data_IF_133153026288
#
_entry.id   IF_133153026288
#
_cell.length_a   1.000
_cell.length_b   1.000
_cell.length_c   1.000
_cell.angle_alpha   90.00
_cell.angle_beta   90.00
_cell.angle_gamma   90.00
#
_symmetry.space_group_name_H-M   'P 1'
#
loop_
_entity.id
_entity.type
_entity.pdbx_description
1 polymer ?
#
# COMPACT_ATOMS: atom_id res chain seq x y z
N UNK A 1 104.04 41.33 -8.50
CA UNK A 1 103.53 40.53 -7.32
C UNK A 1 102.23 40.33 -7.20
N UNK A 2 102.12 39.00 -7.75
CA UNK A 2 100.46 38.71 -8.00
C UNK A 2 100.09 37.69 -6.87
N UNK A 3 98.86 37.65 -6.25
CA UNK A 3 97.68 37.36 -5.48
C UNK A 3 97.24 36.06 -5.87
N UNK A 4 96.89 34.80 -5.01
CA UNK A 4 96.76 33.43 -5.74
C UNK A 4 95.14 33.91 -5.52
N UNK A 5 94.37 33.66 -6.48
CA UNK A 5 92.90 32.87 -6.40
C UNK A 5 92.85 31.64 -5.65
N UNK A 6 91.64 31.36 -4.58
CA UNK A 6 91.61 30.97 -4.14
C UNK A 6 89.98 30.30 -4.67
N UNK A 7 89.88 28.62 -4.84
CA UNK A 7 89.01 28.40 -5.76
C UNK A 7 88.34 27.93 -4.69
N UNK A 8 86.69 28.14 -4.62
CA UNK A 8 85.80 27.72 -3.73
C UNK A 8 84.72 26.11 -4.48
N UNK A 9 84.32 25.28 -3.89
CA UNK A 9 83.63 24.03 -4.28
C UNK A 9 82.72 23.96 -4.65
N UNK A 10 81.99 23.66 -5.71
CA UNK A 10 80.74 23.55 -6.21
C UNK A 10 79.47 22.69 -5.16
N UNK A 11 78.75 23.49 -4.59
CA UNK A 11 77.92 22.40 -3.90
C UNK A 11 76.89 22.09 -4.34
N UNK A 12 76.74 20.67 -5.48
CA UNK A 12 75.55 19.37 -5.71
C UNK A 12 74.32 19.94 -5.13
N UNK A 13 73.36 20.79 -5.21
CA UNK A 13 72.11 20.77 -5.04
C UNK A 13 71.41 19.51 -5.34
N UNK A 14 71.00 18.24 -4.12
CA UNK A 14 70.15 17.44 -4.59
C UNK A 14 69.02 17.94 -4.84
N UNK A 15 67.81 17.67 -6.10
CA UNK A 15 66.21 18.24 -5.94
C UNK A 15 65.57 16.94 -5.28
N UNK A 16 65.26 16.98 -4.03
CA UNK A 16 64.49 15.51 -3.61
C UNK A 16 62.61 16.29 -4.10
N UNK A 17 62.51 15.20 -5.13
CA UNK A 17 61.29 15.22 -5.73
C UNK A 17 60.35 14.58 -4.57
N UNK A 18 59.59 15.39 -4.44
CA UNK A 18 58.21 14.99 -3.31
C UNK A 18 57.31 14.39 -4.15
N UNK A 19 57.03 13.37 -4.66
CA UNK A 19 55.82 13.19 -5.16
C UNK A 19 54.85 12.71 -3.78
N UNK A 20 53.60 14.04 -3.84
CA UNK A 20 52.75 13.89 -3.54
C UNK A 20 51.38 13.23 -4.22
N UNK A 21 51.66 11.85 -3.56
CA UNK A 21 50.15 11.02 -4.01
C UNK A 21 49.34 11.24 -3.44
N UNK A 22 48.17 12.09 -4.04
CA UNK A 22 47.10 12.65 -3.76
C UNK A 22 45.72 11.37 -3.92
N UNK A 23 46.29 10.91 -2.99
CA UNK A 23 44.94 9.58 -2.63
C UNK A 23 43.54 10.23 -2.71
N UNK A 24 42.79 9.72 -4.15
CA UNK A 24 41.68 10.23 -3.89
C UNK A 24 40.60 9.15 -2.77
N UNK A 25 40.38 9.58 -1.96
CA UNK A 25 39.41 9.08 -1.22
C UNK A 25 37.74 9.07 -2.32
N UNK A 26 37.69 8.23 -2.50
CA UNK A 26 36.18 7.94 -3.13
C UNK A 26 35.37 7.35 -1.88
N UNK A 27 34.76 9.09 -1.37
CA UNK A 27 33.92 8.61 -0.36
C UNK A 27 33.00 7.69 -0.74
N UNK A 28 33.01 6.60 -0.12
CA UNK A 28 31.66 5.72 -0.25
C UNK A 28 30.03 6.30 0.10
N UNK A 29 29.47 6.62 -0.84
CA UNK A 29 28.06 6.91 -1.05
C UNK A 29 27.40 6.15 -0.09
N UNK A 30 27.03 6.00 1.27
CA UNK A 30 26.22 5.62 1.92
C UNK A 30 24.65 5.05 0.90
N UNK A 31 24.74 3.99 1.08
CA UNK A 31 23.41 3.55 -0.05
C UNK A 31 22.10 4.36 1.06
N UNK A 32 21.21 4.60 -0.16
CA UNK A 32 20.38 5.15 0.44
C UNK A 32 19.17 4.14 1.04
N UNK A 33 19.12 4.65 2.72
CA UNK A 33 18.09 3.66 3.54
C UNK A 33 17.13 3.56 2.37
N UNK A 34 16.43 2.20 2.52
CA UNK A 34 15.58 1.84 2.06
C UNK A 34 14.57 2.20 2.76
N UNK A 35 13.54 2.45 2.35
CA UNK A 35 12.13 3.19 2.87
C UNK A 35 11.73 1.84 4.36
N UNK A 36 10.89 2.53 5.19
CA UNK A 36 10.82 1.04 6.60
C UNK A 36 9.44 0.50 5.64
N UNK A 37 9.06 -0.78 5.91
CA UNK A 37 8.04 -1.65 5.78
C UNK A 37 6.91 -0.76 6.45
N UNK A 38 5.25 -1.09 5.54
CA UNK A 38 4.40 -0.62 6.04
C UNK A 38 3.81 -1.57 7.02
N UNK A 39 3.47 -1.46 8.02
CA UNK A 39 2.86 -2.49 8.96
C UNK A 39 2.22 -3.59 8.33
N UNK A 40 2.75 -4.35 9.39
CA UNK A 40 2.28 -6.18 8.65
C UNK A 40 2.76 -6.66 7.49
N UNK A 41 3.82 -5.78 6.90
CA UNK A 41 4.65 -6.22 5.94
C UNK A 41 5.80 -6.91 6.40
N UNK A 42 6.64 -7.63 5.47
CA UNK A 42 7.94 -8.24 6.21
C UNK A 42 8.18 -9.03 4.87
N UNK A 43 9.72 -8.61 4.75
CA UNK A 43 10.88 -9.36 3.89
C UNK A 43 10.63 -10.95 3.56
N UNK A 44 10.30 -11.15 2.19
CA UNK A 44 10.51 -12.40 1.73
C UNK A 44 12.06 -13.16 2.30
N UNK A 45 12.00 -13.95 3.16
CA UNK A 45 13.38 -14.77 2.88
C UNK A 45 13.60 -15.08 1.40
N UNK A 46 15.05 -14.90 1.42
CA UNK A 46 15.67 -15.72 0.22
C UNK A 46 15.78 -16.91 0.17
N UNK A 47 15.45 -17.72 -0.54
CA UNK A 47 15.52 -19.00 -0.70
C UNK A 47 16.85 -19.81 -0.77
N UNK A 48 17.12 -20.37 0.56
CA UNK A 48 17.91 -20.81 1.28
C UNK A 48 18.67 -22.30 0.65
N UNK A 49 20.14 -22.27 0.40
CA UNK A 49 20.48 -23.30 -0.10
C UNK A 49 20.40 -24.45 1.08
N UNK A 50 20.03 -24.56 1.89
CA UNK A 50 20.23 -25.37 3.56
C UNK A 50 19.27 -25.94 2.83
N UNK A 51 19.38 -27.41 2.61
CA UNK A 51 18.75 -28.32 2.88
C UNK A 51 17.91 -28.39 3.91
N UNK A 52 16.30 -28.07 3.91
CA UNK A 52 15.44 -28.17 5.36
C UNK A 52 14.83 -30.30 5.02
N UNK A 53 14.89 -30.64 6.35
CA UNK A 53 14.37 -31.38 6.50
C UNK A 53 12.72 -31.72 5.87
N UNK A 54 12.43 -32.52 4.93
CA UNK A 54 11.12 -32.78 4.63
C UNK A 54 10.18 -32.95 5.85
N UNK A 55 8.85 -31.85 5.62
CA UNK A 55 7.92 -32.14 6.65
C UNK A 55 7.46 -33.81 6.70
N UNK A 56 7.16 -33.88 7.67
CA UNK A 56 6.56 -35.16 7.90
C UNK A 56 5.59 -35.29 6.91
N UNK A 57 4.95 -36.53 6.50
CA UNK A 57 4.01 -36.70 5.82
C UNK A 57 2.61 -36.62 6.29
N UNK A 58 1.76 -36.01 5.22
CA UNK A 58 0.52 -35.27 5.81
C UNK A 58 -0.33 -36.77 6.37
N UNK A 59 -0.94 -36.43 7.92
CA UNK A 59 -1.80 -36.96 8.60
C UNK A 59 -2.89 -37.82 7.68
N UNK A 60 -3.38 -38.74 8.16
CA UNK A 60 -4.33 -39.25 7.52
C UNK A 60 -5.55 -39.92 8.77
N UNK A 61 -6.12 -39.43 9.03
CA UNK A 61 -7.14 -38.49 7.88
C UNK A 61 -6.65 -36.85 8.30
N UNK A 62 -6.11 -35.76 6.78
CA UNK A 62 -5.81 -34.43 6.70
C UNK A 62 -6.49 -33.89 7.68
N UNK A 63 -6.19 -32.80 7.89
CA UNK A 63 -6.95 -31.97 9.09
C UNK A 63 -7.58 -30.93 8.15
N UNK A 64 -8.77 -31.07 8.79
CA UNK A 64 -10.33 -30.70 8.33
C UNK A 64 -10.30 -29.07 8.48
N UNK A 65 -8.87 -28.37 8.04
CA UNK A 65 -9.23 -27.12 7.88
C UNK A 65 -8.62 -26.13 6.38
N UNK A 66 -9.87 -25.55 5.92
CA UNK A 66 -9.95 -25.41 4.70
C UNK A 66 -8.79 -23.80 4.63
N UNK A 67 -8.02 -23.60 3.87
CA UNK A 67 -7.28 -22.68 3.65
C UNK A 67 -7.58 -22.20 2.05
N UNK A 68 -7.92 -20.66 1.77
CA UNK A 68 -8.26 -20.44 0.54
C UNK A 68 -8.09 -18.96 0.63
N UNK A 69 -7.63 -18.21 -1.07
CA UNK A 69 -7.68 -17.07 -1.23
C UNK A 69 -8.58 -16.68 -2.11
N UNK A 70 -9.99 -15.82 -1.86
CA UNK A 70 -10.53 -15.45 -2.70
C UNK A 70 -10.20 -14.58 -4.21
N UNK A 71 -8.95 -13.52 -3.76
CA UNK A 71 -8.26 -13.18 -4.96
C UNK A 71 -6.70 -13.62 -4.89
N UNK A 72 -6.79 -13.98 -6.14
CA UNK A 72 -4.68 -14.35 -6.04
C UNK A 72 -4.34 -13.31 -5.93
N UNK A 73 -2.78 -12.85 -5.48
CA UNK A 73 -2.25 -11.62 -5.51
C UNK A 73 -1.36 -11.08 -6.31
N UNK A 74 -1.30 -9.87 -6.81
CA UNK A 74 -1.12 -9.72 -7.98
C UNK A 74 0.65 -8.64 -7.35
N UNK A 75 1.86 -8.91 -8.25
CA UNK A 75 2.86 -8.31 -7.98
C UNK A 75 2.58 -6.56 -8.13
N UNK A 76 3.04 -5.87 -6.78
CA UNK A 76 2.60 -4.53 -6.86
C UNK A 76 4.04 -3.74 -6.41
N UNK A 77 4.79 -3.36 -7.68
CA UNK A 77 6.23 -2.39 -7.08
C UNK A 77 5.86 -0.82 -6.64
N UNK A 78 6.41 -1.13 -5.47
CA UNK A 78 6.77 0.06 -4.81
C UNK A 78 7.91 0.49 -4.35
N UNK A 79 8.82 1.56 -4.76
CA UNK A 79 10.00 1.91 -3.71
C UNK A 79 11.34 0.76 -3.74
N UNK A 80 11.18 0.27 -4.78
CA UNK A 80 12.37 -0.64 -5.07
C UNK A 80 12.28 -2.25 -4.63
N UNK A 81 11.01 -2.44 -4.37
CA UNK A 81 10.15 -3.45 -3.76
C UNK A 81 9.21 -3.84 -4.65
N UNK A 82 8.84 -5.03 -4.25
CA UNK A 82 7.64 -5.98 -4.75
C UNK A 82 7.24 -6.83 -3.92
N UNK A 83 5.56 -6.10 -4.01
CA UNK A 83 5.10 -6.46 -2.27
C UNK A 83 3.32 -7.40 -3.17
N UNK A 84 3.51 -8.36 -2.21
CA UNK A 84 2.36 -9.41 -2.78
C UNK A 84 1.24 -8.80 -1.36
N UNK A 85 0.05 -8.75 -1.63
CA UNK A 85 -0.98 -8.36 -0.62
C UNK A 85 -2.41 -9.18 -0.66
N UNK A 86 -2.48 -9.85 0.33
CA UNK A 86 -3.70 -10.84 -0.30
C UNK A 86 -4.01 -11.31 1.09
N UNK A 87 -5.29 -11.83 1.17
CA UNK A 87 -6.22 -12.32 2.32
C UNK A 87 -6.07 -14.50 2.11
N UNK A 88 -5.81 -14.52 3.81
CA UNK A 88 -6.16 -16.27 3.74
C UNK A 88 -7.33 -16.13 4.62
N UNK A 89 -8.26 -16.77 3.92
CA UNK A 89 -9.84 -17.50 4.80
C UNK A 89 -9.45 -18.65 5.23
N UNK A 90 -9.41 -18.86 6.50
CA UNK A 90 -9.33 -20.24 7.06
C UNK A 90 -10.71 -20.86 8.02
N UNK A 91 -11.00 -21.85 7.79
CA UNK A 91 -12.35 -22.41 7.75
C UNK A 91 -12.13 -23.68 8.56
N UNK A 92 -12.96 -24.37 9.89
CA UNK A 92 -12.50 -25.37 10.98
C UNK A 92 -13.61 -26.05 10.28
N UNK A 93 -13.23 -27.02 9.77
CA UNK A 93 -14.42 -28.19 9.99
C UNK A 93 -14.10 -29.44 10.74
N UNK A 94 -13.16 -29.43 11.54
CA UNK A 94 -12.87 -30.51 12.26
C UNK A 94 -13.97 -30.52 13.55
N UNK A 95 -14.47 -31.79 14.14
CA UNK A 95 -14.61 -32.02 15.07
C UNK A 95 -14.50 -31.30 16.23
N UNK A 96 -13.92 -30.31 16.59
CA UNK A 96 -13.28 -30.04 17.87
C UNK A 96 -13.01 -28.17 17.30
N UNK A 97 -12.30 -27.66 18.40
CA UNK A 97 -11.59 -26.63 18.02
C UNK A 97 -10.29 -26.31 17.75
N UNK A 98 -9.94 -25.77 16.92
CA UNK A 98 -8.58 -25.54 16.71
C UNK A 98 -7.55 -24.60 17.09
N UNK A 99 -6.74 -24.46 17.39
CA UNK A 99 -5.39 -23.47 17.99
C UNK A 99 -4.88 -22.97 17.05
N UNK A 100 -4.62 -21.82 16.31
CA UNK A 100 -3.83 -21.67 15.58
C UNK A 100 -2.36 -21.20 16.26
N UNK A 101 -0.98 -21.82 16.03
CA UNK A 101 0.14 -21.53 16.53
C UNK A 101 1.12 -20.52 15.43
N UNK A 102 0.21 -20.63 14.09
CA UNK A 102 1.15 -19.92 12.96
C UNK A 102 0.85 -20.10 12.13
N UNK A 103 1.88 -19.06 10.77
CA UNK A 103 1.40 -19.39 9.20
C UNK A 103 2.61 -19.41 8.46
N UNK A 104 3.30 -20.67 7.88
CA UNK A 104 4.60 -20.50 6.99
C UNK A 104 3.90 -19.89 5.33
N UNK A 105 4.47 -19.19 5.34
CA UNK A 105 4.76 -18.91 3.40
C UNK A 105 5.53 -19.36 2.98
N UNK A 106 5.60 -20.14 1.82
CA UNK A 106 6.68 -20.99 0.82
C UNK A 106 6.31 -21.40 -0.47
N UNK A 107 7.56 -21.28 -1.02
CA UNK A 107 7.13 -21.00 -2.81
C UNK A 107 7.06 -22.52 -3.07
N UNK A 108 5.58 -22.69 -3.54
CA UNK A 108 5.07 -23.82 -3.68
C UNK A 108 5.73 -24.46 -5.28
N UNK A 109 7.08 -23.65 -5.84
CA UNK A 109 7.98 -24.10 -6.61
C UNK A 109 9.65 -24.95 -6.11
N UNK A 110 9.64 -24.95 -4.91
CA UNK A 110 10.44 -25.11 -4.12
C UNK A 110 9.72 -25.85 -2.63
N UNK A 111 9.53 -26.83 -2.67
CA UNK A 111 8.83 -27.38 -1.50
C UNK A 111 9.89 -27.90 -0.47
N UNK A 112 10.88 -28.23 -0.49
CA UNK A 112 12.19 -28.26 -0.01
C UNK A 112 12.40 -26.99 0.65
N UNK A 113 12.58 -25.89 0.02
CA UNK A 113 13.09 -24.59 0.59
C UNK A 113 12.57 -24.07 2.00
N UNK A 114 13.38 -23.10 2.54
CA UNK A 114 12.97 -22.92 3.91
C UNK A 114 12.17 -21.81 3.49
N UNK A 115 10.78 -21.33 4.40
CA UNK A 115 9.73 -20.68 4.40
C UNK A 115 10.25 -19.39 3.95
N UNK A 116 9.67 -18.68 2.97
CA UNK A 116 9.62 -17.21 2.93
C UNK A 116 9.52 -16.33 3.83
N UNK A 117 8.90 -16.40 4.80
CA UNK A 117 7.70 -15.61 5.60
C UNK A 117 7.47 -17.03 6.51
N UNK A 118 7.41 -16.42 8.01
CA UNK A 118 7.43 -17.66 9.17
C UNK A 118 5.97 -16.58 9.91
N UNK A 119 5.06 -16.58 10.12
CA UNK A 119 4.10 -15.98 11.32
C UNK A 119 4.07 -16.48 12.49
N UNK A 120 4.49 -16.23 13.11
CA UNK A 120 4.61 -17.33 14.51
C UNK A 120 2.93 -16.39 15.29
N UNK A 121 2.91 -17.34 16.65
CA UNK A 121 1.57 -17.20 17.28
C UNK A 121 1.04 -14.99 17.39
N UNK A 122 2.04 -14.18 17.61
CA UNK A 122 2.24 -12.95 18.08
C UNK A 122 1.93 -12.51 16.87
N UNK A 123 2.48 -12.55 15.50
CA UNK A 123 2.42 -11.93 14.06
C UNK A 123 1.11 -12.26 13.94
N UNK A 124 0.89 -13.56 14.07
CA UNK A 124 -1.15 -14.02 13.30
C UNK A 124 -1.62 -13.14 13.96
N UNK A 125 -1.78 -13.15 15.00
CA UNK A 125 -2.80 -12.81 16.25
C UNK A 125 -3.19 -11.25 15.96
N UNK A 126 -1.60 -10.25 15.02
CA UNK A 126 -1.99 -9.36 14.84
C UNK A 126 -2.78 -8.92 13.68
N UNK A 127 -2.65 -9.95 12.65
CA UNK A 127 -3.27 -9.87 11.50
C UNK A 127 -4.16 -11.12 11.01
N UNK A 128 -5.31 -11.67 12.17
CA UNK A 128 -6.46 -12.46 12.20
C UNK A 128 -7.21 -11.52 13.01
N UNK A 129 -8.76 -11.65 11.80
CA UNK A 129 -9.89 -10.98 12.39
C UNK A 129 -10.89 -11.93 11.74
N UNK A 130 -11.76 -12.05 12.94
CA UNK A 130 -13.05 -12.36 12.36
C UNK A 130 -14.01 -11.27 11.75
N UNK A 131 -15.10 -11.62 10.58
CA UNK A 131 -15.64 -10.81 10.04
C UNK A 131 -16.85 -10.46 10.63
N UNK A 132 -16.11 -9.35 11.32
CA UNK A 132 -17.06 -8.63 12.05
C UNK A 132 -17.81 -7.02 11.80
N UNK A 133 -18.84 -6.53 11.19
CA UNK A 133 -19.02 -5.09 11.04
C UNK A 133 -18.48 -3.81 11.89
N UNK A 134 -17.40 -2.90 12.18
CA UNK A 134 -17.59 -1.93 13.15
C UNK A 134 -16.44 -2.28 14.43
N UNK A 135 -15.75 -3.32 14.35
CA UNK A 135 -15.26 -3.16 15.83
C UNK A 135 -14.16 -4.46 14.99
N UNK A 136 -12.63 -3.48 15.89
CA UNK A 136 -11.50 -4.09 15.93
C UNK A 136 -11.26 -5.26 16.87
N UNK A 137 -11.76 -6.06 16.07
CA UNK A 137 -12.28 -7.66 16.82
C UNK A 137 -11.17 -8.14 16.92
N UNK A 138 -10.50 -8.21 18.43
CA UNK A 138 -9.68 -9.10 19.57
C UNK A 138 -9.01 -10.09 18.60
N UNK A 139 -7.68 -10.38 18.39
CA UNK A 139 -6.78 -11.33 17.22
C UNK A 139 -7.60 -12.84 17.68
N UNK A 140 -7.89 -13.29 16.84
CA UNK A 140 -8.30 -15.13 17.59
C UNK A 140 -7.38 -15.69 16.95
N UNK A 141 -6.83 -16.82 18.01
CA UNK A 141 -5.89 -17.63 17.92
C UNK A 141 -6.59 -18.96 18.23
N UNK A 142 -7.97 -19.15 18.62
CA UNK A 142 -8.74 -20.34 18.62
C UNK A 142 -9.93 -20.09 17.20
N UNK A 143 -9.97 -21.26 16.78
CA UNK A 143 -11.39 -21.58 15.97
C UNK A 143 -11.98 -23.09 16.68
N UNK A 144 -13.19 -22.30 16.99
CA UNK A 144 -14.04 -23.31 16.79
C UNK A 144 -14.88 -23.82 16.15
N UNK A 145 -15.97 -24.75 16.14
CA UNK A 145 -15.79 -26.18 14.94
C UNK A 145 -17.02 -25.19 14.34
N UNK A 146 -16.61 -24.71 12.78
CA UNK A 146 -17.63 -24.08 11.66
C UNK A 146 -16.91 -23.10 11.88
N UNK A 147 -16.33 -22.45 13.01
CA UNK A 147 -16.20 -20.53 12.48
C UNK A 147 -14.85 -20.49 11.76
N UNK A 148 -14.82 -19.40 11.01
CA UNK A 148 -14.52 -18.78 10.46
C UNK A 148 -13.05 -17.67 10.71
N UNK A 149 -11.72 -17.51 9.93
CA UNK A 149 -10.82 -16.25 10.22
C UNK A 149 -10.59 -16.18 9.02
N UNK A 150 -9.86 -14.28 8.89
CA UNK A 150 -9.24 -13.96 8.09
C UNK A 150 -8.07 -13.49 8.61
N UNK A 151 -7.01 -14.19 7.94
CA UNK A 151 -5.20 -13.63 8.12
C UNK A 151 -4.96 -12.72 7.04
N UNK A 152 -4.78 -11.49 7.14
CA UNK A 152 -4.38 -10.26 6.15
C UNK A 152 -2.96 -10.60 6.44
N UNK A 153 -2.41 -10.98 4.86
CA UNK A 153 -0.73 -11.13 4.72
C UNK A 153 -0.34 -9.82 3.70
N UNK A 154 0.88 -9.89 4.15
CA UNK A 154 1.72 -8.53 2.80
C UNK A 154 2.80 -9.08 3.13
N UNK A 155 3.77 -9.87 1.93
CA UNK A 155 5.16 -10.00 1.75
C UNK A 155 5.56 -8.86 0.77
N UNK A 156 7.05 -8.43 1.27
CA UNK A 156 7.91 -7.58 0.34
C UNK A 156 9.27 -8.36 0.01
N UNK A 157 9.55 -8.72 -1.36
CA UNK A 157 10.70 -8.66 -1.97
C UNK A 157 11.39 -7.42 -2.37
N UNK A 158 12.88 -7.82 -2.71
CA UNK A 158 13.55 -6.94 -3.10
C UNK A 158 13.45 -7.11 -4.27
N UNK A 159 13.47 -5.58 -5.18
CA UNK A 159 12.97 -5.80 -6.82
C UNK A 159 13.92 -6.77 -7.34
N UNK A 160 15.14 -6.89 -7.47
CA UNK A 160 15.81 -7.63 -7.79
C UNK A 160 15.33 -9.28 -7.83
N UNK A 161 14.95 -9.71 -6.56
CA UNK A 161 14.42 -11.20 -6.24
C UNK A 161 13.29 -11.54 -7.49
N UNK A 162 13.55 -12.54 -7.63
CA UNK A 162 12.31 -13.05 -8.08
C UNK A 162 11.37 -13.33 -7.45
N UNK A 163 9.86 -12.97 -7.51
CA UNK A 163 8.19 -13.69 -6.51
C UNK A 163 8.00 -14.56 -7.18
N UNK A 164 7.93 -15.79 -6.33
CA UNK A 164 7.82 -17.07 -6.89
C UNK A 164 6.32 -16.65 -7.87
N UNK A 165 6.11 -17.56 -9.00
CA UNK A 165 5.35 -17.74 -9.49
C UNK A 165 3.59 -18.47 -8.98
N UNK A 166 3.95 -19.07 -7.78
CA UNK A 166 2.96 -19.55 -6.84
C UNK A 166 3.21 -19.77 -5.14
N UNK A 167 2.64 -19.50 -4.55
CA UNK A 167 3.14 -19.58 -2.79
C UNK A 167 2.00 -20.89 -2.11
N UNK A 168 2.31 -21.00 -1.36
CA UNK A 168 1.81 -22.48 -0.50
C UNK A 168 1.97 -21.70 1.14
N UNK A 169 0.69 -21.86 1.26
CA UNK A 169 0.53 -21.89 3.07
C UNK A 169 0.39 -23.46 3.40
N UNK A 170 1.39 -23.39 4.74
CA UNK A 170 1.31 -24.44 5.51
C UNK A 170 0.65 -23.38 7.09
N UNK A 171 -0.66 -24.36 7.79
CA UNK A 171 -1.04 -23.08 8.87
C UNK A 171 -0.53 -24.02 10.06
N UNK A 172 0.06 -23.73 11.06
CA UNK A 172 0.47 -24.73 12.69
C UNK A 172 -0.51 -24.65 12.99
N UNK A 173 -0.47 -25.76 13.62
CA UNK A 173 -1.81 -26.26 14.96
C UNK A 173 -0.87 -26.66 16.12
N UNK A 174 -1.68 -27.01 17.20
CA UNK A 174 -0.78 -27.41 18.32
C UNK A 174 -0.37 -28.89 18.01
N UNK A 175 -0.79 -29.77 17.26
CA UNK A 175 -0.06 -31.31 17.29
C UNK A 175 -0.32 -31.72 15.91
N UNK A 176 -0.49 -30.35 14.49
CA UNK A 176 -0.57 -30.80 13.78
C UNK A 176 -0.19 -29.64 12.50
N UNK A 177 -0.33 -29.97 11.03
CA UNK A 177 -0.40 -28.36 10.05
C UNK A 177 -1.57 -29.03 8.94
N UNK A 178 -2.09 -27.67 8.92
CA UNK A 178 -2.86 -27.76 7.70
C UNK A 178 -2.17 -27.03 5.96
N UNK A 179 -1.86 -28.08 5.39
CA UNK A 179 -1.60 -27.37 3.64
C UNK A 179 -2.49 -26.79 2.84
N UNK A 180 -2.46 -25.66 2.90
CA UNK A 180 -3.32 -24.84 1.67
C UNK A 180 -3.06 -25.44 0.38
N UNK A 181 -3.72 -25.02 -0.67
CA UNK A 181 -3.63 -25.32 -2.34
C UNK A 181 -2.00 -24.69 -2.75
N UNK A 182 -1.75 -24.48 -3.79
CA UNK A 182 -0.93 -23.87 -4.51
C UNK A 182 -1.51 -22.60 -5.04
N UNK A 183 -1.50 -21.45 -4.90
CA UNK A 183 -1.81 -20.06 -4.66
C UNK A 183 -1.15 -19.10 -5.88
N UNK A 184 -1.79 -19.13 -6.93
CA UNK A 184 -0.62 -18.33 -8.11
C UNK A 184 -0.44 -16.99 -7.88
N UNK A 185 0.98 -16.76 -8.24
CA UNK A 185 0.69 -14.57 -8.09
C UNK A 185 0.88 -14.44 -9.23
N UNK A 186 -0.16 -13.47 -9.69
CA UNK A 186 -0.48 -12.90 -10.65
C UNK A 186 0.71 -11.43 -11.15
N UNK A 187 1.18 -12.01 -12.72
CA UNK A 187 1.92 -10.95 -12.93
C UNK A 187 1.42 -10.70 -13.96
N UNK A 188 -0.01 -10.31 -14.31
CA UNK A 188 -0.63 -9.54 -15.46
C UNK A 188 -0.11 -7.42 -15.40
N UNK A 189 0.01 -7.15 -16.33
CA UNK A 189 0.10 -5.79 -16.43
C UNK A 189 -0.90 -5.09 -15.41
N UNK A 190 -0.07 -3.94 -14.49
CA UNK A 190 -1.02 -3.20 -13.76
C UNK A 190 -1.40 -2.39 -14.50
N UNK A 191 -2.90 -1.68 -13.99
CA UNK A 191 -3.23 -0.42 -14.34
C UNK A 191 -2.43 0.53 -14.40
N UNK A 192 -2.20 1.16 -15.43
CA UNK A 192 -1.02 2.33 -14.75
C UNK A 192 -1.80 4.05 -15.18
N UNK A 193 -2.38 4.59 -14.51
CA UNK A 193 -2.91 5.61 -13.79
C UNK A 193 -2.51 6.72 -13.94
N UNK A 194 -2.91 7.71 -14.47
CA UNK A 194 -2.49 9.47 -14.26
C UNK A 194 -2.55 9.87 -12.94
N UNK A 195 -2.19 11.27 -12.47
CA UNK A 195 -2.87 12.07 -10.89
C UNK A 195 -4.02 11.81 -11.20
N UNK A 196 -4.66 11.50 -9.82
CA UNK A 196 -6.24 12.02 -9.20
C UNK A 196 -5.94 13.47 -8.35
N UNK A 197 -4.70 14.13 -8.38
CA UNK A 197 -4.64 15.34 -7.86
C UNK A 197 -3.45 16.08 -8.19
N UNK A 198 -3.41 17.72 -8.25
CA UNK A 198 -2.12 18.11 -8.97
C UNK A 198 -0.84 19.01 -7.60
N UNK A 199 0.21 19.40 -7.50
CA UNK A 199 0.77 19.71 -6.58
C UNK A 199 1.66 18.77 -5.74
N UNK A 200 2.29 19.41 -4.32
CA UNK A 200 2.81 18.81 -3.68
C UNK A 200 2.02 18.82 -2.31
N UNK A 201 2.87 17.97 -1.46
CA UNK A 201 2.69 17.30 0.27
C UNK A 201 1.53 16.75 0.23
N UNK A 202 1.00 15.94 -0.79
CA UNK A 202 0.03 14.52 -1.05
C UNK A 202 0.34 13.55 0.07
N UNK A 203 -0.14 12.91 1.03
CA UNK A 203 0.17 11.74 1.48
C UNK A 203 -0.90 10.67 1.57
N UNK A 204 -0.45 9.57 1.08
CA UNK A 204 -1.64 8.41 0.74
C UNK A 204 -1.71 7.37 1.74
N UNK A 205 -2.46 8.66 2.76
CA UNK A 205 -3.01 7.77 4.18
C UNK A 205 -3.86 6.44 3.90
N UNK A 206 -4.06 5.36 4.64
CA UNK A 206 -4.46 4.44 4.92
C UNK A 206 -4.17 3.40 3.61
N UNK A 207 -3.08 3.89 3.23
CA UNK A 207 -2.72 2.66 1.86
C UNK A 207 -2.76 0.98 2.85
N UNK A 208 -2.18 -0.24 1.99
CA UNK A 208 -2.04 -1.57 2.39
C UNK A 208 -1.32 -1.88 3.56
N UNK A 209 -1.88 -1.11 4.77
CA UNK A 209 -0.69 -1.46 6.04
C UNK A 209 -1.93 -1.72 7.13
N UNK A 210 -1.72 -2.75 7.85
CA UNK A 210 -2.27 -3.03 9.18
C UNK A 210 -2.73 -2.15 9.93
N UNK A 211 -2.45 -0.78 10.29
CA UNK A 211 -2.97 0.03 10.55
C UNK A 211 -3.96 1.15 10.13
N UNK A 212 -4.13 -0.30 8.76
CA UNK A 212 -5.37 0.87 7.95
C UNK A 212 -6.54 0.08 7.83
N UNK A 213 -7.47 1.26 8.25
CA UNK A 213 -8.90 0.32 8.28
C UNK A 213 -9.21 0.20 6.80
N UNK A 214 -8.86 0.51 5.82
CA UNK A 214 -9.03 0.13 4.66
C UNK A 214 -8.50 -1.23 4.44
N UNK A 215 -7.11 -1.83 4.87
CA UNK A 215 -6.45 -2.75 4.58
C UNK A 215 -7.41 -3.98 5.61
N UNK A 216 -8.08 -3.74 6.88
CA UNK A 216 -8.53 -4.53 7.29
C UNK A 216 -10.03 -4.24 7.22
N UNK A 217 -10.99 -3.51 6.35
CA UNK A 217 -12.03 -3.26 5.88
C UNK A 217 -12.66 -4.59 5.07
N UNK A 218 -12.69 -5.90 5.94
CA UNK A 218 -13.78 -7.23 5.08
C UNK A 218 -15.09 -6.60 5.50
N UNK A 219 -15.49 -6.56 4.50
CA UNK A 219 -17.33 -6.73 4.45
C UNK A 219 -17.74 -7.83 3.69
N UNK A 220 -19.13 -8.02 4.30
CA UNK A 220 -20.19 -9.00 3.78
C UNK A 220 -21.20 -8.32 3.14
N UNK A 221 -20.90 -8.21 1.46
CA UNK A 221 -22.09 -7.51 0.95
C UNK A 221 -22.45 -8.80 -0.18
N UNK A 222 -24.09 -9.00 -0.45
CA UNK A 222 -24.44 -9.73 -1.15
C UNK A 222 -24.63 -11.16 -1.00
N UNK A 223 -23.96 -11.03 0.56
CA UNK A 223 -23.28 -12.59 0.88
C UNK A 223 -22.05 -13.13 0.29
N UNK A 224 -21.26 -12.06 -0.05
CA UNK A 224 -19.94 -12.44 0.01
C UNK A 224 -18.60 -11.33 0.67
N UNK A 225 -18.13 -12.32 0.93
CA UNK A 225 -16.93 -11.84 1.88
C UNK A 225 -15.72 -11.09 0.93
N UNK A 226 -15.38 -9.80 0.97
CA UNK A 226 -14.59 -8.62 0.07
C UNK A 226 -13.93 -7.65 0.36
N UNK A 227 -12.70 -7.56 0.11
CA UNK A 227 -11.76 -6.04 0.90
C UNK A 227 -11.63 -5.31 -0.73
N UNK A 228 -13.03 -4.60 -0.50
CA UNK A 228 -12.73 -3.48 -1.62
C UNK A 228 -12.02 -2.27 -0.98
N UNK A 229 -11.80 -1.86 -0.11
CA UNK A 229 -10.68 -1.25 0.00
C UNK A 229 -8.84 -1.57 0.05
N UNK A 230 -8.58 -2.68 -0.12
CA UNK A 230 -7.09 -3.17 -0.23
C UNK A 230 -6.59 -2.35 -0.83
N UNK A 231 -6.50 -1.41 -1.89
CA UNK A 231 -5.63 -0.92 -2.19
C UNK A 231 -5.76 0.83 -2.23
N UNK A 232 -7.07 1.08 -1.29
CA UNK A 232 -7.62 2.36 -1.56
C UNK A 232 -6.57 3.61 -0.95
N UNK A 233 -6.71 4.55 -1.43
CA UNK A 233 -5.81 5.36 -0.66
C UNK A 233 -6.53 7.05 -0.13
N UNK A 234 -6.75 7.40 0.90
CA UNK A 234 -7.04 8.56 1.07
C UNK A 234 -5.92 9.63 1.50
N UNK A 235 -6.54 10.29 0.23
CA UNK A 235 -5.01 11.69 -0.50
C UNK A 235 -5.60 12.85 0.71
N UNK A 236 -4.47 13.10 1.69
CA UNK A 236 -4.36 14.09 2.89
C UNK A 236 -2.95 14.92 2.01
N UNK A 237 -3.54 16.75 2.71
CA UNK A 237 -2.61 17.19 2.40
C UNK A 237 -1.81 18.12 3.63
N UNK A 238 -0.61 17.99 3.84
CA UNK A 238 -0.22 18.46 5.06
C UNK A 238 1.00 19.79 4.82
N UNK A 239 1.20 20.86 5.75
CA UNK A 239 1.94 21.41 5.55
C UNK A 239 3.67 21.17 6.18
N UNK A 240 4.50 21.59 6.24
CA UNK A 240 5.98 20.95 6.10
C UNK A 240 5.90 20.95 7.58
N UNK A 241 5.06 21.20 8.74
CA UNK A 241 5.25 20.80 9.92
C UNK A 241 4.41 19.38 10.34
N UNK A 242 3.79 19.19 9.25
CA UNK A 242 2.32 18.02 9.44
C UNK A 242 1.18 18.42 9.74
N UNK A 243 1.34 19.07 9.72
CA UNK A 243 -0.70 19.71 9.92
C UNK A 243 -1.10 19.88 8.54
N UNK A 244 -2.52 19.42 8.52
CA UNK A 244 -3.59 19.16 7.88
C UNK A 244 -4.31 20.71 7.60
N UNK A 245 -4.30 21.66 8.51
CA UNK A 245 -4.87 22.37 8.43
C UNK A 245 -4.11 23.71 9.24
N UNK A 246 -4.67 24.99 8.63
CA UNK A 246 -4.21 26.15 9.57
C UNK A 246 -5.41 27.06 10.19
N UNK A 247 -5.92 27.44 11.06
CA UNK A 247 -7.37 28.08 11.26
C UNK A 247 -7.87 27.13 12.35
N UNK A 248 -9.38 27.20 12.07
CA UNK A 248 -10.75 26.43 12.73
C UNK A 248 -10.58 24.66 12.21
N UNK A 249 -10.24 24.27 13.07
CA UNK A 249 -10.31 22.60 13.09
C UNK A 249 -11.55 22.05 12.77
N UNK A 250 -12.21 23.03 13.31
CA UNK A 250 -14.02 22.49 12.61
C UNK A 250 -14.59 23.51 11.56
N UNK A 251 -14.14 23.68 10.57
CA UNK A 251 -13.97 24.49 9.39
C UNK A 251 -13.10 23.94 8.60
N UNK A 252 -14.14 23.44 7.64
CA UNK A 252 -13.28 22.33 6.28
C UNK A 252 -12.77 23.51 5.42
N UNK A 253 -12.87 24.63 5.37
CA UNK A 253 -11.91 25.12 4.56
C UNK A 253 -11.02 25.93 4.88
N UNK A 254 -10.43 25.59 6.39
CA UNK A 254 -9.32 25.62 6.85
C UNK A 254 -7.79 24.63 6.76
N UNK A 255 -8.54 23.56 5.58
CA UNK A 255 -7.76 21.94 5.41
C UNK A 255 -7.36 22.60 3.89
N UNK A 256 -5.73 21.71 3.92
CA UNK A 256 -5.74 22.13 2.64
C UNK A 256 -5.88 21.17 1.32
N UNK A 257 -6.06 20.25 1.87
CA UNK A 257 -6.93 19.04 0.75
C UNK A 257 -8.20 20.03 0.53
N UNK A 258 -8.57 20.79 1.15
CA UNK A 258 -10.34 21.25 0.91
C UNK A 258 -10.31 21.56 -0.04
N UNK A 259 -11.10 21.43 -1.42
CA UNK A 259 -11.58 22.59 -2.28
C UNK A 259 -10.14 21.99 -4.05
N UNK A 260 -9.25 21.47 -3.33
CA UNK A 260 -8.33 21.10 -4.67
C UNK A 260 -9.29 20.08 -5.73
N UNK A 261 -8.58 20.28 -6.76
CA UNK A 261 -9.04 19.98 -8.23
C UNK A 261 -8.96 17.99 -7.96
N UNK A 262 -10.23 17.61 -8.09
CA UNK A 262 -9.71 16.25 -8.47
C UNK A 262 -10.02 15.95 -9.92
N UNK A 263 -8.78 14.80 -10.86
CA UNK A 263 -8.62 14.93 -12.02
C UNK A 263 -9.15 13.19 -12.21
N UNK A 264 -9.25 13.23 -13.30
CA UNK A 264 -9.86 12.07 -14.20
C UNK A 264 -8.19 10.93 -14.01
N UNK A 265 -8.03 10.05 -13.70
CA UNK A 265 -7.16 9.08 -14.04
C UNK A 265 -6.88 8.14 -15.03
N UNK A 266 -8.09 8.27 -15.51
CA UNK A 266 -7.72 7.62 -17.42
C UNK A 266 -8.87 8.05 -18.04
N UNK A 267 -8.99 7.69 -19.22
CA UNK A 267 -9.99 7.63 -20.21
C UNK A 267 -11.08 6.96 -19.52
N UNK A 268 -12.33 6.95 -19.67
CA UNK A 268 -13.34 6.35 -19.13
C UNK A 268 -15.10 7.17 -19.23
N UNK A 269 -15.68 6.09 -18.83
CA UNK A 269 -16.83 6.60 -18.95
C UNK A 269 -17.37 6.91 -17.50
N UNK A 270 -18.24 7.96 -17.28
CA UNK A 270 -18.82 7.91 -16.07
C UNK A 270 -19.93 7.32 -16.07
N UNK A 271 -20.04 6.39 -14.39
CA UNK A 271 -21.15 4.87 -14.01
C UNK A 271 -21.69 5.61 -13.15
N UNK A 272 -21.09 7.37 -12.38
CA UNK A 272 -21.65 7.29 -10.90
C UNK A 272 -21.46 8.90 -10.95
N UNK A 273 -22.08 9.60 -10.72
CA UNK A 273 -22.09 11.17 -10.09
C UNK A 273 -23.32 11.57 -9.43
N UNK A 274 -22.89 11.30 -8.33
CA UNK A 274 -23.61 11.93 -7.10
C UNK A 274 -23.05 12.24 -6.56
N UNK A 275 -24.38 14.14 -6.38
CA UNK A 275 -23.89 14.95 -5.31
C UNK A 275 -24.99 15.56 -4.40
N UNK A 276 -25.09 16.48 -4.00
CA UNK A 276 -25.95 16.66 -2.46
C UNK A 276 -25.76 16.52 -1.14
N UNK A 277 -24.44 15.58 -0.80
CA UNK A 277 -24.38 15.26 0.36
C UNK A 277 -23.57 16.77 0.66
N UNK A 278 -24.17 17.34 2.00
CA UNK A 278 -23.11 17.84 2.90
C UNK A 278 -22.10 17.94 3.34
N UNK A 279 -21.13 18.65 3.14
CA UNK A 279 -20.02 18.51 4.13
C UNK A 279 -20.15 18.13 5.74
N UNK A 280 -19.29 17.26 6.20
CA UNK A 280 -19.35 16.99 7.70
C UNK A 280 -18.40 17.79 8.32
N UNK A 281 -18.37 18.71 9.76
CA UNK A 281 -17.50 19.18 10.30
C UNK A 281 -16.72 18.13 10.46
N UNK A 282 -15.24 19.01 10.20
CA UNK A 282 -14.49 18.00 10.90
C UNK A 282 -14.49 17.32 12.18
N UNK A 283 -13.44 15.71 12.20
CA UNK A 283 -13.39 15.59 13.87
C UNK A 283 -12.87 16.34 14.48
N UNK A 284 -12.85 16.50 15.70
CA UNK A 284 -12.03 16.98 17.12
C UNK A 284 -12.28 15.92 17.90
N UNK A 285 -11.32 16.24 19.30
CA UNK A 285 -11.18 15.68 20.56
C UNK A 285 -12.50 15.62 20.79
N UNK A 286 -13.72 17.03 20.87
CA UNK A 286 -15.18 16.44 21.48
C UNK A 286 -15.97 15.77 20.33
N UNK A 287 -15.38 14.57 19.52
CA UNK A 287 -15.79 13.78 18.67
C UNK A 287 -16.22 13.97 17.26
N UNK A 288 -16.83 13.59 16.97
CA UNK A 288 -17.26 13.23 15.01
C UNK A 288 -18.87 13.05 14.83
N UNK A 289 -19.84 13.71 14.07
CA UNK A 289 -21.24 13.37 14.14
C UNK A 289 -21.20 13.93 12.23
N UNK A 290 -21.78 12.71 11.68
CA UNK A 290 -21.55 12.36 10.14
C UNK A 290 -23.11 13.53 9.89
N UNK A 291 -22.89 14.55 8.87
CA UNK A 291 -24.40 15.14 8.86
C UNK A 291 -24.86 14.85 7.66
N UNK A 292 -25.00 13.36 7.48
CA UNK A 292 -26.23 12.36 7.35
C UNK A 292 -25.74 10.73 8.09
N UNK A 293 -26.34 9.87 8.03
CA UNK A 293 -26.82 8.87 8.38
C UNK A 293 -25.52 8.33 7.64
N UNK A 294 -24.52 7.42 8.15
CA UNK A 294 -23.46 6.22 7.37
C UNK A 294 -23.95 5.27 7.12
N UNK A 295 -24.47 4.13 6.10
CA UNK A 295 -24.99 3.47 5.09
C UNK A 295 -23.86 2.94 4.13
N UNK A 296 -24.02 1.42 3.90
CA UNK A 296 -22.86 1.16 2.28
C UNK A 296 -23.33 2.60 1.36
N UNK A 297 -25.00 2.71 1.63
CA UNK A 297 -25.25 3.72 0.17
C UNK A 297 -24.45 5.08 0.48
N UNK A 298 -24.52 5.48 1.51
CA UNK A 298 -24.33 7.05 1.94
C UNK A 298 -22.77 7.09 1.89
N UNK A 299 -22.11 6.19 2.51
CA UNK A 299 -20.39 6.33 2.55
C UNK A 299 -19.59 6.97 2.03
N UNK A 300 -19.42 6.59 0.89
CA UNK A 300 -18.81 7.51 -0.53
C UNK A 300 -19.49 9.14 -0.39
N UNK A 301 -20.35 9.88 -0.13
CA UNK A 301 -21.00 10.65 -0.09
C UNK A 301 -21.14 11.38 -1.29
N UNK A 302 -20.63 12.90 -1.56
CA UNK A 302 -20.52 13.05 -3.21
C UNK A 302 -19.74 12.39 -3.82
N UNK A 303 -19.50 11.55 -5.01
CA UNK A 303 -18.83 10.89 -5.27
C UNK A 303 -18.88 10.83 -7.22
N UNK A 304 -17.81 10.56 -7.98
CA UNK A 304 -18.05 9.89 -9.33
C UNK A 304 -16.94 8.48 -9.15
N UNK A 305 -17.77 7.92 -9.79
CA UNK A 305 -17.36 5.96 -10.56
C UNK A 305 -17.00 6.09 -12.09
N UNK A 306 -15.68 6.53 -12.29
CA UNK A 306 -15.58 5.74 -14.06
C UNK A 306 -15.21 4.13 -14.22
N UNK A 307 -16.12 3.88 -15.02
CA UNK A 307 -15.80 2.63 -15.90
C UNK A 307 -14.19 2.70 -16.72
N UNK A 308 -13.28 2.11 -16.49
CA UNK A 308 -11.76 2.44 -17.21
C UNK A 308 -11.51 0.93 -18.78
N UNK A 309 -12.63 0.20 -18.58
CA UNK A 309 -12.95 -0.79 -19.39
C UNK A 309 -12.44 -1.95 -18.61
N UNK A 310 -12.60 -3.17 -19.38
CA UNK A 310 -11.89 -4.75 -18.61
C UNK A 310 -12.18 -5.02 -17.27
N UNK A 311 -13.57 -4.52 -16.89
CA UNK A 311 -14.08 -4.99 -15.23
C UNK A 311 -13.09 -3.92 -14.28
N UNK A 312 -12.43 -2.67 -14.81
CA UNK A 312 -12.08 -2.30 -13.74
C UNK A 312 -13.02 -0.99 -13.67
N UNK A 313 -12.80 -0.37 -12.53
CA UNK A 313 -13.49 1.08 -12.03
C UNK A 313 -12.82 1.87 -10.95
N UNK A 314 -12.61 2.81 -11.38
CA UNK A 314 -11.89 4.14 -10.24
C UNK A 314 -13.00 4.80 -10.01
N UNK A 315 -13.06 4.54 -8.68
CA UNK A 315 -14.00 5.83 -7.65
C UNK A 315 -13.07 7.06 -6.81
N UNK A 316 -13.82 7.69 -6.91
CA UNK A 316 -13.92 9.13 -5.86
C UNK A 316 -14.62 9.71 -5.40
N UNK A 317 -14.36 9.36 -3.92
CA UNK A 317 -15.29 9.70 -2.55
C UNK A 317 -14.91 11.20 -2.03
N UNK A 318 -15.76 11.21 -1.21
CA UNK A 318 -15.71 12.58 -0.22
C UNK A 318 -15.89 13.93 -0.84
N UNK A 319 -16.23 14.22 -2.31
CA UNK A 319 -16.60 15.41 -3.06
C UNK A 319 -17.09 16.40 -2.75
N UNK A 320 -16.59 17.85 -2.46
CA UNK A 320 -17.24 18.63 -1.96
C UNK A 320 -18.89 18.94 -2.75
N UNK A 321 -19.40 19.56 -1.44
CA UNK A 321 -20.76 19.61 -2.66
C UNK A 321 -21.16 20.83 -3.61
N UNK A 322 -21.48 20.27 -4.42
CA UNK A 322 -21.67 21.16 -5.87
C UNK A 322 -20.65 21.34 -6.46
N UNK A 323 -19.68 20.55 -6.31
CA UNK A 323 -18.40 20.68 -7.24
C UNK A 323 -18.29 19.77 -8.66
N UNK A 324 -19.27 18.77 -8.27
CA UNK A 324 -19.05 17.34 -9.87
C UNK A 324 -19.38 18.47 -10.94
N UNK A 325 -18.70 17.84 -11.73
CA UNK A 325 -18.07 19.07 -13.10
C UNK A 325 -18.68 17.66 -14.27
N UNK A 326 -19.25 16.27 -13.71
CA UNK A 326 -18.94 15.74 -15.03
C UNK A 326 -20.86 14.79 -14.96
N UNK A 327 -21.26 14.05 -15.83
CA UNK A 327 -22.36 13.46 -15.43
C UNK A 327 -22.59 12.00 -15.69
N UNK A 328 -22.88 10.88 -15.00
CA UNK A 328 -23.39 9.50 -15.54
C UNK A 328 -23.63 9.38 -16.79
N UNK A 329 -23.01 8.65 -17.43
CA UNK A 329 -23.03 8.74 -18.99
C UNK A 329 -21.85 9.51 -19.92
N UNK A 330 -21.18 10.32 -19.04
CA UNK A 330 -20.07 11.15 -19.78
C UNK A 330 -18.91 10.41 -20.52
N UNK A 331 -18.79 10.33 -21.63
CA UNK A 331 -17.09 9.92 -21.66
C UNK A 331 -16.02 10.78 -21.23
N UNK A 332 -15.09 10.82 -20.12
CA UNK A 332 -13.99 11.45 -19.66
C UNK A 332 -12.37 11.41 -20.49
N UNK A 333 -11.80 12.30 -20.25
CA UNK A 333 -10.17 12.09 -21.03
C UNK A 333 -9.48 11.83 -19.45
N UNK A 334 -8.58 12.11 -19.44
CA UNK A 334 -7.17 11.58 -18.29
C UNK A 334 -7.13 13.00 -17.88
N UNK A 335 -6.91 13.65 -16.93
CA UNK A 335 -6.66 14.85 -16.82
C UNK A 335 -7.88 15.97 -16.56
N UNK A 336 -8.96 15.44 -17.23
CA UNK A 336 -9.97 15.80 -16.69
C UNK A 336 -10.57 16.44 -15.54
N UNK A 337 -11.12 17.70 -15.32
CA UNK A 337 -11.64 18.07 -14.04
C UNK A 337 -13.23 17.10 -13.50
N UNK A 338 -13.15 16.49 -12.44
CA UNK A 338 -14.25 15.76 -11.86
C UNK A 338 -15.49 16.40 -11.04
N UNK A 339 -14.57 16.91 -10.12
CA UNK A 339 -15.06 17.98 -8.80
C UNK A 339 -13.55 18.28 -7.98
N UNK A 340 -14.09 18.66 -6.88
CA UNK A 340 -13.46 19.15 -5.77
C UNK A 340 -13.17 18.04 -4.43
N UNK A 341 -11.92 17.84 -4.05
CA UNK A 341 -11.67 17.53 -2.19
C UNK A 341 -13.00 18.36 -1.65
N UNK A 342 -13.62 17.68 -0.76
CA UNK A 342 -14.55 17.64 0.39
C UNK A 342 -14.86 17.09 1.74
N UNK A 343 -15.64 17.33 2.28
CA UNK A 343 -15.94 16.42 3.55
C UNK A 343 -16.72 15.46 3.78
N UNK A 344 -17.99 15.29 2.73
CA UNK A 344 -19.00 14.40 2.88
C UNK A 344 -18.53 12.79 2.71
N UNK A 345 -20.26 12.12 3.18
CA UNK A 345 -20.14 10.93 3.41
C UNK A 345 -19.23 10.39 4.80
N UNK A 346 -18.27 9.05 4.64
CA UNK A 346 -17.89 9.04 6.22
C UNK A 346 -16.77 9.75 6.05
N UNK A 347 -16.37 10.80 5.68
CA UNK A 347 -14.96 11.87 5.96
C UNK A 347 -14.88 12.28 7.44
N UNK A 348 -14.07 12.31 7.73
CA UNK A 348 -14.16 12.60 9.19
C UNK A 348 -12.87 13.88 9.14
N UNK A 349 -12.15 13.83 8.25
CA UNK A 349 -11.48 14.99 7.59
C UNK A 349 -10.99 15.59 6.16
N UNK A 350 -11.23 16.46 5.59
CA UNK A 350 -11.35 16.83 4.44
C UNK A 350 -10.04 15.91 3.30
N UNK A 351 -10.48 15.10 2.55
CA UNK A 351 -9.45 14.17 1.69
C UNK A 351 -10.13 13.99 0.86
N UNK A 352 -9.51 13.01 -0.25
CA UNK A 352 -10.20 12.31 -1.29
C UNK A 352 -9.31 11.29 -1.22
N UNK A 353 -10.70 10.22 -0.88
CA UNK A 353 -10.72 8.97 -1.29
C UNK A 353 -10.56 8.33 -2.35
N UNK A 354 -9.91 7.36 -2.94
CA UNK A 354 -9.23 6.89 -3.89
C UNK A 354 -9.32 5.37 -4.37
N UNK A 355 -9.97 4.73 -5.29
CA UNK A 355 -9.65 3.40 -5.25
C UNK A 355 -10.19 3.16 -6.42
N UNK A 356 -9.50 1.41 -6.72
CA UNK A 356 -9.39 0.80 -7.86
C UNK A 356 -10.59 -0.61 -7.57
N UNK A 357 -11.40 -1.02 -8.03
CA UNK A 357 -12.61 -1.88 -7.82
C UNK A 357 -12.32 -3.18 -9.12
N UNK A 358 -13.19 -4.15 -9.08
CA UNK A 358 -13.90 -5.20 -9.98
C UNK A 358 -15.23 -4.91 -9.99
N UNK A 359 -15.74 -3.98 -10.15
CA UNK A 359 -17.40 -3.88 -9.94
C UNK A 359 -17.38 -2.17 -9.65
N UNK A 360 -18.53 -1.46 -10.51
CA UNK A 360 -19.02 -0.35 -10.18
C UNK A 360 -19.13 0.12 -8.98
N UNK A 361 -20.39 -0.45 -7.83
CA UNK A 361 -20.16 -0.81 -6.51
C UNK A 361 -18.97 -1.04 -6.19
N UNK A 362 -18.12 0.20 -5.50
CA UNK A 362 -16.94 -0.28 -5.00
C UNK A 362 -17.18 -0.63 -3.55
N UNK A 363 -18.53 -1.04 -2.94
CA UNK A 363 -18.16 -1.42 -1.89
C UNK A 363 -18.76 -2.64 -1.64
N UNK A 364 -19.44 -3.33 -3.01
CA UNK A 364 -19.68 -4.78 -3.12
C UNK A 364 -18.20 -5.68 -4.15
N UNK A 365 -17.45 -4.97 -4.21
CA UNK A 365 -16.42 -5.38 -4.82
C UNK A 365 -15.09 -5.68 -4.49
N UNK A 366 -14.36 -5.96 -4.90
CA UNK A 366 -12.66 -6.41 -4.52
C UNK A 366 -11.83 -5.32 -5.43
N UNK A 367 -11.05 -4.38 -3.86
CA UNK A 367 -9.84 -3.71 -4.33
C UNK A 367 -8.88 -4.45 -5.37
N UNK A 368 -8.81 -3.77 -6.57
CA UNK A 368 -7.69 -4.17 -7.62
C UNK A 368 -6.19 -3.36 -7.70
N UNK A 369 -5.32 -3.88 -7.58
CA UNK A 369 -3.78 -3.08 -7.33
C UNK A 369 -3.61 -2.07 -8.93
N UNK A 370 -3.11 -1.05 -8.81
CA UNK A 370 -2.82 -0.14 -9.55
C UNK A 370 -1.44 0.49 -9.24
N UNK A 371 -1.03 1.40 -10.68
CA UNK A 371 0.05 2.23 -10.12
C UNK A 371 0.16 3.52 -10.95
N UNK A 372 1.00 4.57 -10.02
CA UNK A 372 0.85 5.58 -10.99
C UNK A 372 1.68 5.92 -11.90
N UNK A 373 1.86 6.54 -13.35
CA UNK A 373 2.68 6.26 -13.83
C UNK A 373 3.99 7.25 -14.02
N UNK A 374 3.42 8.68 -13.23
CA UNK A 374 4.91 9.38 -12.75
C UNK A 374 3.81 9.98 -11.31
N UNK A 375 5.14 10.57 -10.18
CA UNK A 375 4.90 11.12 -8.84
C UNK A 375 6.23 11.39 -8.90
N UNK A 376 6.57 12.51 -7.86
CA UNK A 376 8.02 12.35 -7.08
C UNK A 376 7.34 12.32 -5.77
N UNK A 377 8.29 11.40 -5.00
CA UNK A 377 8.16 11.24 -3.53
C UNK A 377 9.07 11.73 -3.07
N UNK A 378 9.06 11.92 -1.72
CA UNK A 378 9.82 12.72 -0.77
C UNK A 378 10.97 11.64 0.30
N UNK A 379 11.80 11.52 0.34
CA UNK A 379 12.99 10.66 0.79
C UNK A 379 13.15 11.03 1.89
N UNK A 380 13.63 9.93 2.96
CA UNK A 380 13.95 10.45 4.14
C UNK A 380 14.50 11.68 4.36
N UNK A 381 15.93 12.11 3.61
CA UNK A 381 16.89 13.14 3.45
C UNK A 381 16.05 14.01 3.20
N UNK A 382 15.12 14.48 3.20
CA UNK A 382 14.08 15.23 2.66
C UNK A 382 14.34 15.61 1.12
N UNK A 383 14.93 15.08 -0.08
CA UNK A 383 14.77 15.43 -1.34
C UNK A 383 14.13 14.61 -2.23
N UNK A 384 13.63 15.08 -3.10
CA UNK A 384 12.70 14.32 -4.12
C UNK A 384 13.07 13.47 -5.00
N UNK A 385 12.46 12.21 -4.98
CA UNK A 385 13.15 11.01 -6.28
C UNK A 385 11.71 10.85 -7.37
N UNK A 386 12.33 10.90 -8.73
CA UNK A 386 11.42 10.61 -9.17
C UNK A 386 10.76 9.01 -9.43
N UNK A 387 9.70 8.61 -9.37
CA UNK A 387 8.96 7.16 -9.06
C UNK A 387 8.11 7.24 -10.43
N UNK A 388 8.13 6.31 -11.03
CA UNK A 388 7.23 5.64 -12.04
C UNK A 388 6.65 4.40 -12.36
N UNK A 389 5.64 3.87 -12.54
CA UNK A 389 4.91 2.40 -12.63
C UNK A 389 5.06 2.08 -11.51
N UNK A 390 4.91 2.60 -10.15
CA UNK A 390 5.32 2.31 -8.66
C UNK A 390 3.84 2.58 -7.84
N UNK A 391 3.00 2.10 -7.24
CA UNK A 391 2.02 2.40 -6.44
C UNK A 391 2.99 3.24 -4.85
N UNK A 392 2.04 3.91 -4.47
CA UNK A 392 2.43 4.61 -3.49
C UNK A 392 2.39 4.13 -2.10
N UNK A 393 3.30 2.85 -1.52
CA UNK A 393 3.15 2.68 -0.26
C UNK A 393 4.12 2.95 0.86
N UNK A 394 2.75 2.70 1.99
CA UNK A 394 3.67 3.13 3.30
C UNK A 394 3.05 5.01 3.49
N UNK A 395 4.17 5.63 4.56
CA UNK A 395 3.79 6.62 5.01
C UNK A 395 5.31 7.71 4.12
N UNK A 396 4.69 8.12 2.70
CA UNK A 396 5.30 8.59 1.88
C UNK A 396 4.78 9.86 1.42
N UNK A 397 5.18 11.39 1.22
CA UNK A 397 4.76 12.27 1.14
C UNK A 397 4.97 12.60 -0.78
N UNK A 398 4.04 12.72 -1.58
CA UNK A 398 4.35 12.85 -2.92
C UNK A 398 4.13 14.26 -3.59
N UNK A 399 4.56 14.42 -4.58
CA UNK A 399 4.33 16.04 -5.65
C UNK A 399 4.20 14.89 -7.14
N UNK A 400 3.00 15.51 -7.41
CA UNK A 400 2.40 15.16 -8.72
C UNK A 400 2.61 16.26 -9.89
N UNK A 401 3.48 17.24 -9.15
CA UNK A 401 3.58 18.44 -10.22
C UNK A 401 2.80 19.43 -10.30
N UNK A 402 2.54 20.83 -11.20
CA UNK A 402 1.78 21.74 -10.49
C UNK A 402 0.50 21.39 -11.54
N UNK A 403 -0.72 21.97 -11.58
CA UNK A 403 -1.76 22.41 -12.16
C UNK A 403 -1.14 22.61 -13.25
N UNK A 404 -1.96 21.60 -14.42
CA UNK A 404 -1.30 22.35 -15.90
C UNK A 404 -3.16 23.48 -15.97
N UNK A 405 -2.67 24.41 -15.96
CA UNK A 405 -3.92 25.36 -16.84
C UNK A 405 -4.34 24.30 -18.00
N UNK A 406 -5.13 23.66 -18.28
CA UNK A 406 -5.76 23.35 -19.45
C UNK A 406 -6.49 25.06 -19.95
N UNK A 407 -5.77 25.00 -21.34
CA UNK A 407 -6.25 26.41 -21.79
C UNK A 407 -7.38 26.18 -22.80
#
# INVERSE_FOLDING_TARGET
>A
MPIPFAARPARLAAAVFLQTTLALAAAARAAPLEPPLPAGCQMAARPGTVPVTPPPPAAFPPVQLQVRTPLAPTVLPSAGRHYLVYELHLQNFTTGAVRLRGIEVRDAGRPASAPLAVLDEAALRARLRQVTIGEDGDGIEQLGVGQGAVAFLCLAFDARAPVPAALRHRVLLDTAAADGPALPTRSTPLLRLGRPLAGSNWTPSNNPSLDSHHRMGLWVVDGAARVSRRYALDWKQFDRQGKAYAGDARDVRSYYAYGKQVLAVADGRVVSARDGFPDNAPKTEAGFTPARPVTLDTIGGNQVVLDLGHGQFAAYYHLQPGSIAVKTGQRVRRGQPLGRVGNSGDARWPHLHFQVTDAADAMASEGLPFVFEQYRAKTDGGNWEARSGEYPMGDVVLDFGPETNQK
#
